data_IF_661912250114
#
_entry.id   IF_661912250114
#
_cell.length_a   1.000
_cell.length_b   1.000
_cell.length_c   1.000
_cell.angle_alpha   90.00
_cell.angle_beta   90.00
_cell.angle_gamma   90.00
#
_symmetry.space_group_name_H-M   'P 1'
#
loop_
_entity.id
_entity.type
_entity.pdbx_description
1 polymer ?
#
# COMPACT_ATOMS: atom_id res chain seq x y z
N UNK A 1 0.14 4.91 -8.37
CA UNK A 1 0.51 4.97 -7.58
C UNK A 1 1.78 3.75 -7.48
N UNK A 2 1.22 2.86 -6.71
CA UNK A 2 2.29 1.42 -6.76
C UNK A 2 3.09 0.94 -7.93
N UNK A 3 2.37 0.89 -8.93
CA UNK A 3 3.04 0.54 -9.97
C UNK A 3 4.28 1.82 -10.34
N UNK A 4 4.19 2.80 -10.67
CA UNK A 4 4.74 3.90 -10.74
C UNK A 4 6.17 4.03 -9.98
N UNK A 5 5.64 3.80 -8.43
CA UNK A 5 6.72 3.55 -7.40
C UNK A 5 7.53 2.54 -7.44
N UNK A 6 6.62 0.91 -7.86
CA UNK A 6 8.00 0.18 -7.51
C UNK A 6 9.06 -0.09 -9.39
N UNK A 7 8.66 0.92 -10.22
CA UNK A 7 9.36 1.09 -11.57
C UNK A 7 10.45 1.64 -11.04
N UNK A 8 10.49 3.27 -10.32
CA UNK A 8 10.93 4.03 -9.84
C UNK A 8 11.88 3.79 -8.57
N UNK A 9 11.60 2.67 -7.88
CA UNK A 9 12.43 2.33 -6.71
C UNK A 9 12.25 3.75 -5.51
N UNK A 10 10.95 4.03 -5.26
CA UNK A 10 10.59 4.46 -4.46
C UNK A 10 9.26 4.35 -3.39
N UNK A 11 8.91 5.17 -2.32
CA UNK A 11 7.51 4.57 -1.49
C UNK A 11 6.93 5.18 -2.09
N UNK A 12 5.37 4.76 -2.00
CA UNK A 12 4.24 4.84 -2.49
C UNK A 12 3.27 4.26 -1.12
N UNK A 13 1.87 5.70 -0.62
CA UNK A 13 1.16 5.07 0.03
C UNK A 13 -0.21 4.86 -0.66
N UNK A 14 -1.03 4.17 -0.84
CA UNK A 14 -2.28 4.12 -0.90
C UNK A 14 -3.46 3.97 -0.01
N UNK A 15 -3.56 5.09 0.41
CA UNK A 15 -4.63 4.86 2.16
C UNK A 15 -6.06 4.23 1.37
N UNK A 16 -6.96 3.98 2.57
CA UNK A 16 -8.21 4.15 2.41
C UNK A 16 -9.16 5.18 1.54
N UNK A 17 -10.12 4.41 0.54
CA UNK A 17 -10.37 5.75 0.00
C UNK A 17 -11.20 6.53 0.93
N UNK A 18 -11.42 8.02 0.33
CA UNK A 18 -11.71 9.30 1.15
C UNK A 18 -10.76 9.31 2.12
N UNK A 19 -9.72 9.06 2.34
CA UNK A 19 -8.92 9.49 3.55
C UNK A 19 -8.61 10.92 3.19
N UNK A 20 -8.42 11.29 2.15
CA UNK A 20 -8.05 12.18 1.40
C UNK A 20 -9.26 12.96 0.55
N UNK A 21 -9.36 14.12 0.86
CA UNK A 21 -10.40 14.96 -0.32
C UNK A 21 -10.14 14.89 -1.60
N UNK A 22 -11.36 14.20 -2.84
CA UNK A 22 -10.76 14.24 -4.09
C UNK A 22 -11.56 15.21 -4.71
N UNK A 23 -11.68 16.30 -4.26
CA UNK A 23 -13.00 17.45 -4.86
C UNK A 23 -11.55 17.89 -5.30
N UNK A 24 -11.83 18.67 -6.74
CA UNK A 24 -10.89 19.54 -7.91
C UNK A 24 -9.68 18.30 -8.76
N UNK A 25 -10.13 16.71 -7.95
CA UNK A 25 -8.92 15.95 -9.08
C UNK A 25 -9.90 16.12 -10.68
N UNK A 26 -9.17 16.00 -11.61
CA UNK A 26 -9.56 15.64 -12.89
C UNK A 26 -8.76 14.15 -12.92
N UNK A 27 -9.68 13.23 -14.30
CA UNK A 27 -11.02 13.73 -14.49
C UNK A 27 -12.07 13.56 -13.33
N UNK A 28 -13.49 14.46 -14.15
CA UNK A 28 -14.07 14.25 -12.50
C UNK A 28 -14.96 13.06 -12.77
N UNK A 29 -14.83 11.89 -11.81
CA UNK A 29 -14.96 10.87 -11.84
C UNK A 29 -16.69 10.23 -11.29
N UNK A 30 -17.22 9.49 -11.85
CA UNK A 30 -18.52 9.17 -11.49
C UNK A 30 -18.61 8.40 -10.59
N UNK A 31 -19.57 9.40 -9.13
CA UNK A 31 -19.67 8.94 -8.05
C UNK A 31 -20.22 7.60 -7.92
N UNK A 32 -20.22 6.63 -8.49
CA UNK A 32 -20.27 4.92 -8.39
C UNK A 32 -18.49 4.21 -8.38
N UNK A 33 -17.64 5.64 -8.98
CA UNK A 33 -16.25 4.49 -9.14
C UNK A 33 -15.10 5.86 -8.20
N UNK A 34 -16.16 6.19 -6.95
CA UNK A 34 -15.26 7.23 -6.26
C UNK A 34 -14.59 6.13 -5.28
N UNK A 35 -15.45 5.64 -4.69
CA UNK A 35 -14.83 4.48 -4.02
C UNK A 35 -13.23 3.72 -4.27
N UNK A 36 -13.06 3.48 -5.45
CA UNK A 36 -11.54 3.00 -5.76
C UNK A 36 -10.94 3.88 -6.34
N UNK A 37 -11.15 5.10 -5.82
CA UNK A 37 -9.70 6.21 -6.16
C UNK A 37 -9.19 6.48 -4.75
N UNK A 38 -8.08 6.93 -4.68
CA UNK A 38 -7.65 7.21 -3.59
C UNK A 38 -6.24 8.30 -4.01
N UNK A 39 -5.99 9.03 -3.03
CA UNK A 39 -5.00 9.96 -3.30
C UNK A 39 -3.93 9.40 -2.07
N UNK A 40 -2.59 9.33 -2.64
CA UNK A 40 -1.64 9.51 -1.33
C UNK A 40 -0.15 10.04 -1.34
N UNK A 41 1.05 9.91 -1.04
CA UNK A 41 1.90 10.28 -0.84
C UNK A 41 2.56 9.17 -1.53
N UNK A 42 3.85 10.22 -2.21
CA UNK A 42 5.09 9.44 -2.81
C UNK A 42 6.15 9.75 -2.38
N UNK A 43 7.19 9.09 -2.00
CA UNK A 43 8.63 9.77 -1.32
C UNK A 43 9.84 8.94 -1.43
N UNK A 44 10.81 9.23 -1.45
CA UNK A 44 12.11 8.81 -1.23
C UNK A 44 12.02 7.80 -0.46
N UNK A 45 11.67 8.15 0.94
CA UNK A 45 11.74 7.28 2.19
C UNK A 45 10.29 6.67 2.65
N UNK A 46 10.19 5.75 2.82
CA UNK A 46 9.11 5.39 3.71
C UNK A 46 8.81 6.21 5.12
N UNK A 47 9.69 6.37 5.81
CA UNK A 47 9.35 7.38 7.23
C UNK A 47 8.27 8.45 6.83
N UNK A 48 8.81 8.95 5.44
CA UNK A 48 8.18 10.40 4.97
C UNK A 48 6.77 10.34 4.66
N UNK A 49 5.84 8.83 4.28
CA UNK A 49 4.91 8.45 3.75
C UNK A 49 3.76 9.42 4.87
N UNK A 50 4.07 8.53 6.01
CA UNK A 50 3.31 9.15 7.16
C UNK A 50 2.43 10.27 7.79
N UNK A 51 3.61 11.13 7.89
CA UNK A 51 3.70 12.74 8.54
C UNK A 51 2.99 13.29 7.19
N UNK A 52 3.36 12.87 5.92
CA UNK A 52 2.96 13.84 4.71
C UNK A 52 1.23 13.16 4.80
N UNK A 53 0.71 11.94 4.72
CA UNK A 53 -0.58 11.24 4.76
C UNK A 53 -1.06 12.16 6.03
N UNK A 54 -0.65 12.41 7.09
CA UNK A 54 -1.68 13.01 8.38
C UNK A 54 -1.54 14.24 7.98
N UNK A 55 -1.10 15.33 6.72
CA UNK A 55 -1.25 16.63 6.92
C UNK A 55 -2.15 16.53 5.47
N UNK A 56 -2.31 16.13 4.85
CA UNK A 56 -3.10 16.00 3.55
C UNK A 56 -4.62 15.33 3.54
N UNK A 57 -4.46 14.38 5.02
CA UNK A 57 -6.16 13.72 5.37
C UNK A 57 -6.96 14.18 5.36
N UNK A 58 -8.17 13.96 5.11
CA UNK A 58 -9.45 15.21 5.08
C UNK A 58 -9.87 15.18 6.62
N UNK A 59 -9.81 16.51 7.43
CA UNK A 59 -10.52 15.95 8.90
C UNK A 59 -11.36 16.24 9.11
N UNK A 60 -12.62 15.76 8.43
CA UNK A 60 -13.72 15.75 8.74
C UNK A 60 -14.64 14.58 8.18
N UNK A 61 -13.57 13.47 7.32
CA UNK A 61 -14.33 12.17 7.11
C UNK A 61 -13.87 11.53 8.37
N UNK A 62 -14.83 10.27 8.64
CA UNK A 62 -15.39 10.04 9.97
C UNK A 62 -13.83 8.59 10.01
N UNK A 63 -13.20 8.41 8.91
CA UNK A 63 -12.58 7.08 9.14
C UNK A 63 -10.81 8.16 9.32
N UNK A 64 -10.67 9.31 8.74
CA UNK A 64 -9.45 9.93 8.91
C UNK A 64 -9.32 10.07 10.13
N UNK A 65 -10.45 10.69 10.81
CA UNK A 65 -10.21 11.23 12.73
C UNK A 65 -10.30 9.78 13.35
N UNK A 66 -10.53 8.71 12.64
CA UNK A 66 -10.44 7.07 13.36
C UNK A 66 -8.82 6.74 13.37
N UNK A 67 -7.97 7.03 12.52
CA UNK A 67 -6.81 6.53 12.45
C UNK A 67 -5.37 6.92 13.06
N UNK A 68 -5.52 6.58 14.27
CA UNK A 68 -4.29 6.74 14.86
C UNK A 68 -3.03 6.61 14.44
N UNK A 69 -2.35 7.45 13.84
CA UNK A 69 -1.65 7.32 12.41
C UNK A 69 -0.33 6.87 13.49
N UNK A 70 -0.12 7.62 14.59
CA UNK A 70 0.95 7.12 15.39
C UNK A 70 1.10 6.11 16.20
N UNK A 71 -0.44 5.17 16.43
CA UNK A 71 -0.24 4.09 16.99
C UNK A 71 1.01 3.12 16.45
N UNK A 72 1.92 3.04 17.69
CA UNK A 72 3.08 1.51 17.42
C UNK A 72 2.29 0.79 17.59
N UNK A 73 3.42 -0.15 16.37
CA UNK A 73 2.49 -1.95 16.24
C UNK A 73 3.21 -2.80 16.79
N UNK A 74 3.14 -3.81 17.23
CA UNK A 74 4.32 -4.80 17.76
C UNK A 74 4.39 -5.87 16.90
N UNK A 75 5.37 -5.80 16.07
CA UNK A 75 5.66 -6.62 14.81
C UNK A 75 5.18 -8.11 15.34
N UNK A 76 5.90 -8.51 16.15
CA UNK A 76 5.81 -10.03 17.15
C UNK A 76 4.44 -10.56 16.64
N UNK A 77 2.96 -9.62 17.04
CA UNK A 77 1.68 -10.02 17.29
C UNK A 77 1.16 -9.78 15.76
N UNK A 78 2.23 -9.67 14.91
CA UNK A 78 1.41 -9.68 13.78
C UNK A 78 1.44 -11.11 13.05
N UNK A 79 0.25 -11.57 12.17
CA UNK A 79 0.77 -12.42 11.02
C UNK A 79 0.37 -12.14 9.76
N UNK A 80 2.01 -12.22 9.21
CA UNK A 80 1.92 -11.47 7.52
C UNK A 80 1.27 -12.93 6.40
N UNK A 81 0.34 -12.73 5.86
CA UNK A 81 0.12 -13.53 4.84
C UNK A 81 0.59 -13.25 3.43
N UNK A 82 0.89 -13.97 2.42
CA UNK A 82 1.68 -13.47 1.30
C UNK A 82 1.33 -14.35 0.11
N UNK A 83 1.28 -14.45 -0.68
CA UNK A 83 0.97 -15.10 -1.50
C UNK A 83 2.29 -14.95 -3.14
N UNK A 84 2.55 -15.64 -4.03
CA UNK A 84 3.85 -15.84 -5.42
C UNK A 84 2.48 -15.38 -6.26
N UNK A 85 1.47 -15.92 -6.47
CA UNK A 85 0.66 -15.77 -7.80
C UNK A 85 -0.92 -15.39 -7.15
N UNK A 86 -1.57 -14.57 -7.94
CA UNK A 86 -3.07 -14.91 -8.08
C UNK A 86 -4.01 -15.58 -8.47
N UNK A 87 -2.95 -16.42 -9.32
CA UNK A 87 -3.59 -17.48 -10.27
C UNK A 87 -4.06 -17.39 -11.79
N UNK A 88 -3.81 -16.30 -11.96
CA UNK A 88 -3.97 -15.19 -13.36
C UNK A 88 -2.56 -14.92 -14.40
N UNK A 89 -1.54 -15.85 -13.94
CA UNK A 89 -0.76 -15.63 -14.56
C UNK A 89 -0.47 -15.68 -15.70
N UNK A 90 -0.20 -14.69 -16.66
CA UNK A 90 -0.64 -14.68 -18.14
C UNK A 90 -1.80 -14.55 -18.77
N UNK A 91 -2.81 -14.51 -17.67
CA UNK A 91 -4.43 -14.19 -17.90
C UNK A 91 -5.38 -13.47 -17.92
N UNK A 92 -6.14 -12.65 -18.31
CA UNK A 92 -6.60 -11.60 -18.67
C UNK A 92 -5.92 -9.69 -18.78
N UNK A 93 -4.79 -10.19 -19.67
CA UNK A 93 -3.90 -9.57 -20.11
C UNK A 93 -3.33 -8.84 -18.82
N UNK A 94 -2.88 -9.76 -17.47
CA UNK A 94 -1.88 -9.26 -16.86
C UNK A 94 -1.00 -10.13 -17.34
N UNK A 95 0.40 -9.95 -16.99
CA UNK A 95 1.53 -10.69 -17.23
C UNK A 95 1.64 -11.40 -16.00
N UNK A 96 2.77 -13.00 -16.61
CA UNK A 96 2.60 -13.61 -15.54
C UNK A 96 4.23 -13.01 -14.42
N UNK A 97 3.75 -13.23 -13.28
CA UNK A 97 4.99 -12.83 -12.71
C UNK A 97 6.13 -13.46 -12.37
N UNK A 98 7.43 -12.46 -12.87
CA UNK A 98 8.91 -12.90 -13.19
C UNK A 98 9.57 -12.93 -12.10
N UNK A 99 10.34 -13.93 -11.92
CA UNK A 99 10.99 -14.66 -11.68
C UNK A 99 12.26 -13.76 -10.42
N UNK A 100 12.12 -12.57 -10.79
CA UNK A 100 12.86 -11.73 -9.97
C UNK A 100 12.06 -11.14 -9.27
N UNK A 101 10.62 -10.86 -9.09
CA UNK A 101 9.62 -10.50 -8.46
C UNK A 101 9.55 -11.75 -7.24
N UNK A 102 9.36 -12.77 -7.20
CA UNK A 102 9.13 -14.24 -6.64
C UNK A 102 10.73 -14.09 -5.77
N UNK A 103 11.89 -14.47 -6.51
CA UNK A 103 13.39 -13.75 -5.58
C UNK A 103 13.09 -12.48 -4.86
N UNK A 104 12.47 -11.59 -4.81
CA UNK A 104 12.52 -10.18 -4.02
C UNK A 104 11.90 -10.47 -2.93
N UNK A 105 10.28 -11.69 -3.24
CA UNK A 105 9.47 -11.72 -2.55
C UNK A 105 9.96 -12.57 -1.28
N UNK A 106 10.74 -13.75 -1.73
CA UNK A 106 11.85 -14.72 -0.80
C UNK A 106 12.68 -13.72 0.16
N UNK A 107 13.13 -12.63 -0.35
CA UNK A 107 14.07 -11.77 0.32
C UNK A 107 12.99 -11.00 1.39
N UNK A 108 12.19 -10.53 0.99
CA UNK A 108 10.80 -10.12 1.71
C UNK A 108 10.46 -11.15 3.11
N UNK A 109 9.99 -12.77 2.74
CA UNK A 109 9.40 -13.56 3.89
C UNK A 109 10.88 -13.67 4.92
N UNK A 110 11.89 -13.77 3.96
CA UNK A 110 13.27 -14.14 4.88
C UNK A 110 13.96 -13.23 5.88
N UNK A 111 12.97 -11.67 5.81
CA UNK A 111 13.66 -10.62 6.31
C UNK A 111 12.56 -10.67 7.98
N UNK A 112 10.91 -10.84 6.87
CA UNK A 112 10.03 -10.91 8.06
C UNK A 112 10.23 -11.79 9.13
N UNK A 113 10.97 -13.33 8.63
CA UNK A 113 10.75 -14.32 9.67
C UNK A 113 11.97 -13.77 10.59
N UNK A 114 13.72 -13.69 9.86
CA UNK A 114 14.57 -13.95 10.65
C UNK A 114 14.60 -12.46 11.29
N UNK A 115 14.48 -11.14 11.22
CA UNK A 115 15.15 -10.16 11.44
C UNK A 115 13.89 -9.39 12.32
N UNK A 116 12.39 -9.54 11.79
CA UNK A 116 11.82 -9.37 12.39
C UNK A 116 10.81 -9.66 13.01
N UNK A 117 11.37 -11.41 13.09
CA UNK A 117 10.47 -12.40 14.30
C UNK A 117 8.86 -12.39 13.94
N UNK A 118 8.51 -12.42 12.66
CA UNK A 118 6.78 -11.90 12.30
C UNK A 118 6.49 -13.43 12.15
N UNK A 119 4.95 -13.91 12.55
CA UNK A 119 4.75 -14.80 12.04
C UNK A 119 4.28 -14.95 10.46
N UNK A 120 5.15 -15.92 9.77
CA UNK A 120 4.39 -15.46 8.06
C UNK A 120 3.79 -16.88 7.76
N UNK A 121 2.78 -16.96 6.56
CA UNK A 121 1.93 -17.73 6.35
C UNK A 121 1.41 -17.11 4.42
N UNK A 122 1.76 -18.79 4.21
CA UNK A 122 1.44 -18.28 2.43
C UNK A 122 -0.02 -18.31 2.69
#
# INVERSE_FOLDING_TARGET
MRISASFCGIYAHKPVSYAVMQDGIFPNIPSLRNNLMSIGPMTKHASDLLPLLAVIADPHEPESGRQNWNKRVKLSEITAFYMLSDGNDGKFGAPAVENDLSNAMDHVIKHLVCILKMKVKQ
#
